data_IF_819310584795
#
_entry.id   IF_819310584795
#
_cell.length_a   1.000
_cell.length_b   1.000
_cell.length_c   1.000
_cell.angle_alpha   90.00
_cell.angle_beta   90.00
_cell.angle_gamma   90.00
#
_symmetry.space_group_name_H-M   'P 1'
#
loop_
_entity.id
_entity.type
_entity.pdbx_description
1 polymer ?
#
# COMPACT_ATOMS: atom_id res chain seq x y z
N UNK A 1 -18.94 36.73 -19.62
CA UNK A 1 -19.15 35.79 -18.79
C UNK A 1 -18.00 34.55 -19.06
N UNK A 2 -16.31 34.22 -18.49
CA UNK A 2 -16.18 32.89 -18.72
C UNK A 2 -16.45 31.70 -18.09
N UNK A 3 -16.64 30.62 -18.73
CA UNK A 3 -17.50 29.41 -18.81
C UNK A 3 -16.07 29.15 -17.60
N UNK A 4 -16.82 28.68 -16.23
CA UNK A 4 -15.73 28.06 -15.51
C UNK A 4 -15.55 26.60 -15.70
N UNK A 5 -14.67 26.03 -15.94
CA UNK A 5 -14.02 24.77 -16.33
C UNK A 5 -14.54 24.38 -14.93
N UNK A 6 -15.07 23.55 -14.79
CA UNK A 6 -15.30 22.76 -13.46
C UNK A 6 -14.05 21.08 -13.76
N UNK A 7 -13.01 21.03 -13.28
CA UNK A 7 -12.31 20.37 -13.12
C UNK A 7 -12.94 19.20 -12.53
N UNK A 8 -12.90 18.19 -13.52
CA UNK A 8 -13.51 16.90 -13.23
C UNK A 8 -12.78 16.07 -12.27
N UNK A 9 -13.73 15.87 -10.93
CA UNK A 9 -12.60 14.85 -10.11
C UNK A 9 -11.53 13.77 -10.76
N UNK A 10 -10.36 14.18 -10.54
CA UNK A 10 -9.29 13.23 -11.05
C UNK A 10 -9.60 11.77 -10.39
N UNK A 11 -10.22 11.16 -11.10
CA UNK A 11 -10.88 9.58 -10.40
C UNK A 11 -9.15 9.32 -10.21
N UNK A 12 -8.95 8.96 -8.58
CA UNK A 12 -7.14 8.34 -8.58
C UNK A 12 -6.76 7.48 -9.39
N UNK A 13 -7.40 6.71 -10.46
CA UNK A 13 -6.78 5.65 -11.13
C UNK A 13 -7.06 5.97 -12.63
N UNK A 14 -7.05 7.09 -12.66
CA UNK A 14 -6.99 7.18 -14.24
C UNK A 14 -5.80 7.28 -15.32
N UNK A 15 -4.66 7.91 -13.77
CA UNK A 15 -3.45 8.10 -14.67
C UNK A 15 -2.61 6.31 -14.24
N UNK A 16 -2.08 5.62 -15.21
CA UNK A 16 -1.36 4.47 -15.47
C UNK A 16 0.23 4.55 -15.01
N UNK A 17 0.62 3.78 -14.21
CA UNK A 17 1.97 3.47 -13.35
C UNK A 17 2.81 3.43 -14.80
N UNK A 18 2.36 3.49 -16.06
CA UNK A 18 3.27 3.85 -16.98
C UNK A 18 4.02 5.05 -16.81
N UNK A 19 3.35 6.17 -16.17
CA UNK A 19 4.02 7.65 -16.14
C UNK A 19 4.69 7.37 -14.74
N UNK A 20 4.67 6.40 -13.86
CA UNK A 20 5.36 6.57 -13.07
C UNK A 20 7.12 6.48 -13.30
N UNK A 21 7.23 5.51 -14.31
CA UNK A 21 8.91 5.03 -14.68
C UNK A 21 8.50 4.14 -16.07
N UNK A 22 9.53 4.55 -17.14
CA UNK A 22 10.29 3.73 -18.38
C UNK A 22 10.36 2.30 -18.34
N UNK A 23 10.79 1.95 -16.81
CA UNK A 23 11.52 0.61 -16.40
C UNK A 23 10.99 -0.04 -15.98
N UNK A 24 10.40 -0.92 -16.02
CA UNK A 24 9.33 -2.43 -15.52
C UNK A 24 9.94 -2.57 -14.21
N UNK A 25 11.79 -2.83 -14.43
CA UNK A 25 12.48 -3.32 -12.77
C UNK A 25 12.58 -2.64 -12.05
N UNK A 26 12.04 -1.07 -11.90
CA UNK A 26 11.72 -0.05 -11.02
C UNK A 26 10.03 -0.62 -10.79
N UNK A 27 9.24 -0.96 -11.04
CA UNK A 27 7.70 -0.59 -10.56
C UNK A 27 7.81 -2.31 -9.78
N UNK A 28 8.40 -3.80 -10.25
CA UNK A 28 8.62 -4.67 -9.54
C UNK A 28 9.69 -4.33 -8.05
N UNK A 29 10.35 -3.78 -8.40
CA UNK A 29 11.37 -3.39 -6.91
C UNK A 29 10.58 -2.47 -6.11
N UNK A 30 9.89 -1.08 -6.79
CA UNK A 30 8.70 -0.71 -5.47
C UNK A 30 7.92 -1.48 -4.71
N UNK A 31 6.94 -2.75 -5.50
CA UNK A 31 6.71 -3.43 -5.13
C UNK A 31 6.89 -4.13 -4.06
N UNK A 32 8.39 -4.86 -4.28
CA UNK A 32 9.03 -5.52 -3.05
C UNK A 32 9.34 -4.88 -2.01
N UNK A 33 9.93 -3.62 -2.29
CA UNK A 33 10.26 -2.79 -1.41
C UNK A 33 8.63 -2.46 -0.40
N UNK A 34 7.72 -1.83 -1.18
CA UNK A 34 6.34 -2.07 -0.48
C UNK A 34 5.90 -3.16 0.45
N UNK A 35 5.99 -4.05 -0.35
CA UNK A 35 5.65 -5.75 0.32
C UNK A 35 6.46 -5.86 2.18
N UNK A 36 8.12 -5.78 1.71
CA UNK A 36 8.81 -5.92 2.59
C UNK A 36 8.69 -4.73 3.91
N UNK A 37 8.63 -3.16 3.48
CA UNK A 37 7.60 -2.01 4.39
C UNK A 37 6.73 -2.90 5.56
N UNK A 38 5.73 -3.68 4.77
CA UNK A 38 4.13 -4.26 5.32
C UNK A 38 5.04 -4.93 6.50
N UNK A 39 5.37 -5.75 5.68
CA UNK A 39 5.99 -6.93 6.70
C UNK A 39 6.91 -6.58 7.89
N UNK A 40 7.51 -5.87 7.60
CA UNK A 40 8.31 -4.89 9.34
C UNK A 40 7.81 -4.43 9.92
N UNK A 41 6.23 -3.39 9.57
CA UNK A 41 5.77 -2.87 10.28
C UNK A 41 4.85 -4.00 11.18
N UNK A 42 3.94 -5.11 10.28
CA UNK A 42 3.44 -6.31 10.80
C UNK A 42 4.28 -6.82 12.23
N UNK A 43 5.65 -6.57 11.90
CA UNK A 43 6.98 -7.65 12.94
C UNK A 43 6.55 -6.41 14.32
N UNK A 44 6.46 -4.86 13.83
CA UNK A 44 7.16 -4.26 14.80
C UNK A 44 6.21 -3.89 15.81
N UNK A 45 4.54 -4.58 15.16
CA UNK A 45 3.20 -4.64 16.03
C UNK A 45 3.24 -5.56 16.66
N UNK A 46 3.51 -6.42 16.14
CA UNK A 46 3.65 -8.04 16.95
C UNK A 46 4.67 -8.22 18.41
N UNK A 47 6.10 -7.44 18.36
CA UNK A 47 7.36 -7.31 18.74
C UNK A 47 6.29 -6.25 20.25
N UNK A 48 5.72 -5.46 19.90
CA UNK A 48 4.84 -4.18 21.09
C UNK A 48 3.89 -5.49 21.53
N UNK A 49 3.12 -5.76 21.06
CA UNK A 49 1.95 -6.68 21.98
C UNK A 49 2.37 -8.01 22.68
N UNK A 50 3.57 -8.54 22.31
CA UNK A 50 4.30 -9.50 23.23
C UNK A 50 4.62 -9.11 24.46
N UNK A 51 4.88 -7.34 24.47
CA UNK A 51 5.23 -6.92 25.93
C UNK A 51 3.99 -6.84 27.06
N UNK A 52 2.88 -6.75 26.57
CA UNK A 52 1.31 -6.45 26.48
C UNK A 52 1.28 -7.60 28.08
N UNK A 53 1.74 -8.94 28.37
CA UNK A 53 1.59 -10.04 29.30
C UNK A 53 2.67 -9.20 30.54
N UNK A 54 3.92 -8.61 30.25
CA UNK A 54 4.54 -8.55 31.48
C UNK A 54 4.14 -6.80 31.82
N UNK A 55 3.41 -5.67 31.04
CA UNK A 55 2.69 -4.69 31.45
C UNK A 55 2.22 -4.84 33.00
N UNK A 56 2.64 -3.89 33.77
CA UNK A 56 2.18 -4.24 35.01
C UNK A 56 0.89 -3.06 35.66
N UNK A 57 0.71 -2.03 35.06
CA UNK A 57 -0.34 -1.76 34.69
C UNK A 57 -1.80 -1.85 33.69
N UNK A 58 -2.53 -2.27 34.56
CA UNK A 58 -3.58 -2.80 33.45
C UNK A 58 -4.08 -1.37 32.21
N UNK A 59 -4.16 -0.25 32.59
CA UNK A 59 -4.83 0.28 31.58
C UNK A 59 -3.91 0.49 30.51
N UNK A 60 -2.91 0.66 30.75
CA UNK A 60 -1.48 0.67 29.91
C UNK A 60 -1.67 -0.41 29.42
N UNK A 61 -1.87 -1.72 29.48
CA UNK A 61 -2.05 -2.99 28.54
C UNK A 61 -3.13 -2.65 27.58
N UNK A 62 -4.58 -2.10 28.35
CA UNK A 62 -5.73 -1.81 27.51
C UNK A 62 -5.35 -0.95 25.94
N UNK A 63 -4.69 -0.01 26.69
CA UNK A 63 -4.30 1.16 25.39
C UNK A 63 -3.48 0.22 24.81
N UNK A 64 -2.36 -0.36 25.03
CA UNK A 64 -1.29 -0.91 24.07
C UNK A 64 -2.08 -2.20 23.27
N UNK A 65 -3.15 -2.65 23.64
CA UNK A 65 -4.21 -3.80 23.34
C UNK A 65 -4.79 -3.14 21.74
N UNK A 66 -5.86 -2.34 22.10
CA UNK A 66 -6.59 -0.95 21.22
C UNK A 66 -6.05 -0.84 20.38
N UNK A 67 -4.26 -0.18 20.62
CA UNK A 67 -3.37 0.59 19.67
C UNK A 67 -2.84 -0.59 18.56
N UNK A 68 -2.63 -1.66 19.45
CA UNK A 68 -1.82 -2.62 18.34
C UNK A 68 -3.10 -2.94 17.39
N UNK A 69 -4.06 -3.38 17.48
CA UNK A 69 -5.26 -3.91 16.60
C UNK A 69 -5.74 -2.58 15.62
N UNK A 70 -5.71 -1.60 16.51
CA UNK A 70 -6.14 -0.47 15.74
C UNK A 70 -5.03 -0.26 14.47
N UNK A 71 -3.66 -0.49 14.38
CA UNK A 71 -2.24 -0.54 13.44
C UNK A 71 -2.46 -1.93 12.53
N UNK A 72 -2.78 -2.87 13.45
CA UNK A 72 -2.57 -4.21 12.65
C UNK A 72 -3.57 -4.01 11.53
N UNK A 73 -4.84 -3.58 12.00
CA UNK A 73 -5.92 -3.38 10.64
C UNK A 73 -6.12 -2.35 9.74
N UNK A 74 -5.09 -1.21 10.22
CA UNK A 74 -4.73 0.04 8.85
C UNK A 74 -3.37 -0.96 8.23
N UNK A 75 -2.56 -1.25 8.90
CA UNK A 75 -1.42 -2.12 7.87
C UNK A 75 -2.19 -3.08 6.67
N UNK A 76 -3.36 -3.80 7.01
CA UNK A 76 -3.58 -4.67 6.09
C UNK A 76 -4.73 -4.29 5.20
N UNK A 77 -5.30 -2.84 5.92
CA UNK A 77 -5.97 -2.31 4.71
C UNK A 77 -5.16 -1.60 3.96
N UNK A 78 -4.10 -1.20 4.08
CA UNK A 78 -3.11 -0.62 2.90
C UNK A 78 -2.35 -1.76 2.13
N UNK A 79 -1.90 -3.02 2.88
CA UNK A 79 -1.47 -3.91 2.19
C UNK A 79 -2.38 -4.12 0.77
N UNK A 80 -3.93 -4.27 1.89
CA UNK A 80 -5.25 -4.89 0.36
C UNK A 80 -4.72 -3.94 -0.87
N UNK A 81 -4.35 -2.51 -0.36
CA UNK A 81 -5.33 -0.83 -1.13
C UNK A 81 -4.08 -1.10 -2.15
N UNK A 82 -2.88 -1.71 -1.53
CA UNK A 82 -1.54 -1.84 -2.68
C UNK A 82 -1.68 -3.17 -3.80
N UNK A 83 -1.88 -4.29 -2.75
CA UNK A 83 -2.01 -5.40 -3.52
C UNK A 83 -3.35 -5.52 -4.47
N UNK A 84 -4.14 -4.58 -4.68
CA UNK A 84 -5.01 -4.69 -5.44
C UNK A 84 -4.97 -3.24 -6.33
N UNK A 85 -4.87 -2.03 -6.46
CA UNK A 85 -3.91 -1.08 -7.16
C UNK A 85 -2.65 -1.20 -7.96
N UNK A 86 -1.77 -1.19 -7.29
CA UNK A 86 -0.52 -1.15 -7.63
C UNK A 86 -0.35 -2.62 -8.91
N UNK A 87 -0.95 -3.82 -8.48
CA UNK A 87 -1.00 -5.24 -8.96
C UNK A 87 -1.15 -5.27 -9.88
N UNK A 88 -2.68 -4.82 -10.11
CA UNK A 88 -3.05 -4.64 -11.52
C UNK A 88 -2.49 -3.75 -12.32
N UNK A 89 -2.18 -2.59 -11.88
CA UNK A 89 -1.30 -1.82 -13.09
C UNK A 89 0.21 -2.34 -13.40
N UNK A 90 0.76 -2.96 -12.83
CA UNK A 90 1.96 -3.60 -12.79
C UNK A 90 1.30 -4.77 -14.10
N UNK A 91 0.30 -5.25 -14.12
CA UNK A 91 -0.28 -6.64 -14.99
C UNK A 91 -0.77 -6.03 -15.87
N UNK A 92 -1.03 -4.45 -16.38
CA UNK A 92 -1.66 -4.19 -17.46
C UNK A 92 -0.34 -3.29 -18.03
N UNK A 93 1.15 -3.41 -17.25
CA UNK A 93 1.95 -2.96 -18.00
C UNK A 93 3.04 -4.14 -18.93
N UNK A 94 2.84 -5.16 -18.14
CA UNK A 94 3.01 -6.12 -18.46
C UNK A 94 2.53 -6.89 -19.40
N UNK A 95 1.31 -6.80 -19.75
CA UNK A 95 0.41 -7.26 -20.79
C UNK A 95 0.42 -6.42 -22.00
N UNK A 96 0.86 -5.02 -21.48
CA UNK A 96 1.34 -3.75 -22.90
C UNK A 96 2.27 -4.02 -23.87
N UNK A 97 3.38 -4.03 -22.73
CA UNK A 97 5.24 -4.99 -23.22
C UNK A 97 5.04 -6.02 -24.31
N UNK A 98 4.55 -7.16 -23.94
CA UNK A 98 4.22 -8.50 -24.46
C UNK A 98 3.78 -7.62 -25.49
N UNK A 99 2.28 -6.85 -26.11
CA UNK A 99 2.00 -6.98 -27.25
C UNK A 99 2.99 -6.28 -28.40
N UNK A 100 3.67 -5.15 -27.61
CA UNK A 100 4.56 -4.02 -28.27
C UNK A 100 6.00 -5.43 -28.58
N UNK A 101 5.77 -6.31 -28.13
CA UNK A 101 7.37 -7.14 -28.65
C UNK A 101 6.91 -8.21 -30.01
N UNK A 102 5.61 -7.75 -29.89
CA UNK A 102 4.82 -9.10 -31.13
C UNK A 102 4.33 -8.66 -32.37
N UNK A 103 4.62 -7.44 -32.42
CA UNK A 103 4.34 -6.17 -33.71
C UNK A 103 5.93 -6.30 -34.29
#
# INVERSE_FOLDING_TARGET
MGKQKTHQPEAPFLNDTTSLTSRSATLDKLREDLWLTIQKQLKIVQLIRNEIPDCKDSDARNVLHDTTELLKRRINQTQTILEGTLDHSIQLDKKRRRKTQKQ
#
